data_IF_228619541344
#
_entry.id   IF_228619541344
#
_cell.length_a   1.000
_cell.length_b   1.000
_cell.length_c   1.000
_cell.angle_alpha   90.00
_cell.angle_beta   90.00
_cell.angle_gamma   90.00
#
_symmetry.space_group_name_H-M   'P 1'
#
loop_
_entity.id
_entity.type
_entity.pdbx_description
1 polymer ?
#
# COMPACT_ATOMS: atom_id res chain seq x y z
N UNK A 1 -8.96 4.09 -8.15
CA UNK A 1 -8.58 3.24 -8.13
C UNK A 1 -7.32 2.94 -7.30
N UNK A 2 -7.75 2.08 -6.66
CA UNK A 2 -6.09 2.18 -5.94
C UNK A 2 -5.90 0.53 -5.72
N UNK A 3 -4.79 -0.28 -6.24
CA UNK A 3 -4.59 -1.63 -5.90
C UNK A 3 -3.43 -1.97 -5.04
N UNK A 4 -3.51 -2.87 -3.54
CA UNK A 4 -2.73 -3.26 -3.30
C UNK A 4 -1.99 -4.36 -3.63
N UNK A 5 -1.17 -4.60 -3.42
CA UNK A 5 0.28 -5.72 -3.43
C UNK A 5 1.32 -6.27 -2.57
N UNK A 6 1.45 -7.58 -2.38
CA UNK A 6 1.78 -8.29 -1.51
C UNK A 6 3.25 -9.24 -2.68
N UNK A 7 4.31 -8.93 -1.57
CA UNK A 7 5.56 -9.57 -2.94
C UNK A 7 6.47 -8.72 -2.22
N UNK A 8 7.80 -8.62 -3.49
CA UNK A 8 8.49 -8.24 -3.29
C UNK A 8 9.32 -7.75 -4.56
N UNK A 9 10.61 -7.47 -4.71
CA UNK A 9 10.99 -7.08 -6.11
C UNK A 9 11.17 -7.87 -7.43
N UNK A 10 10.96 -9.13 -6.67
CA UNK A 10 11.29 -10.23 -7.98
C UNK A 10 9.67 -10.85 -8.43
N UNK A 11 8.80 -10.45 -7.23
CA UNK A 11 7.71 -10.99 -7.71
C UNK A 11 6.47 -10.41 -6.91
N UNK A 12 5.38 -9.73 -7.25
CA UNK A 12 4.57 -9.61 -6.30
C UNK A 12 3.22 -9.17 -6.87
N UNK A 13 2.32 -10.17 -5.99
CA UNK A 13 0.79 -10.57 -6.05
C UNK A 13 -0.44 -9.11 -5.92
N UNK A 14 -1.30 -9.16 -6.64
CA UNK A 14 -2.88 -8.41 -6.22
C UNK A 14 -3.50 -9.00 -5.33
N UNK A 15 -3.37 -8.50 -4.01
CA UNK A 15 -4.28 -8.99 -2.73
C UNK A 15 -5.64 -8.52 -2.76
N UNK A 16 -5.86 -6.93 -3.41
CA UNK A 16 -7.35 -6.45 -3.44
C UNK A 16 -7.04 -5.04 -4.30
N UNK A 17 -8.23 -4.69 -4.29
CA UNK A 17 -8.57 -3.10 -4.76
C UNK A 17 -9.42 -2.39 -4.17
N UNK A 18 -8.61 -0.84 -3.93
CA UNK A 18 -9.86 0.17 -3.15
C UNK A 18 -10.21 1.17 -4.21
N UNK A 19 -11.03 1.86 -3.53
CA UNK A 19 -11.16 3.49 -4.00
C UNK A 19 -10.78 4.07 -3.00
N UNK A 20 -10.25 4.31 -1.91
CA UNK A 20 -10.07 5.01 -1.15
C UNK A 20 -9.02 4.43 -0.12
N UNK A 21 -8.17 5.35 0.28
CA UNK A 21 -6.84 4.71 1.19
C UNK A 21 -7.28 4.02 2.48
N UNK A 22 -8.22 4.45 3.24
CA UNK A 22 -8.67 3.37 4.16
C UNK A 22 -8.99 1.82 3.89
N UNK A 23 -9.59 2.10 2.53
CA UNK A 23 -10.22 0.80 2.73
C UNK A 23 -8.94 -0.40 2.01
N UNK A 24 -7.89 0.55 0.97
CA UNK A 24 -6.62 -0.50 1.18
C UNK A 24 -6.00 -0.44 2.38
N UNK A 25 -5.72 0.23 3.31
CA UNK A 25 -4.91 0.09 4.78
C UNK A 25 -5.91 -1.43 5.34
N UNK A 26 -7.32 -1.30 5.18
CA UNK A 26 -7.98 -2.54 5.48
C UNK A 26 -7.67 -3.78 4.89
N UNK A 27 -7.36 -3.71 3.81
CA UNK A 27 -6.94 -4.74 3.02
C UNK A 27 -5.76 -5.17 3.59
N UNK A 28 -4.56 -4.58 3.86
CA UNK A 28 -3.15 -4.93 4.45
C UNK A 28 -3.41 -5.55 5.93
N UNK A 29 -4.17 -4.89 6.85
CA UNK A 29 -4.23 -5.59 7.84
C UNK A 29 -5.47 -6.74 7.99
N UNK A 30 -6.78 -6.86 7.18
CA UNK A 30 -6.65 -8.14 6.84
C UNK A 30 -5.97 -9.53 6.52
N UNK A 31 -5.00 -9.25 5.07
CA UNK A 31 -4.06 -9.90 4.89
C UNK A 31 -2.89 -10.00 6.14
N UNK A 32 -2.49 -9.54 6.72
CA UNK A 32 -1.84 -9.57 7.60
C UNK A 32 -2.34 -10.01 9.14
N UNK A 33 -3.46 -10.50 9.35
CA UNK A 33 -4.21 -11.22 10.80
C UNK A 33 -4.69 -12.45 10.01
N UNK A 34 -5.43 -12.32 8.85
CA UNK A 34 -6.10 -13.65 8.35
C UNK A 34 -5.34 -14.71 7.43
N UNK A 35 -3.93 -14.10 6.59
CA UNK A 35 -3.86 -14.97 5.81
C UNK A 35 -1.90 -15.51 6.34
N UNK A 36 -1.43 -14.46 6.67
CA UNK A 36 0.22 -14.02 7.04
C UNK A 36 0.07 -14.37 9.18
N UNK A 37 -0.59 -14.16 9.98
CA UNK A 37 -1.29 -14.77 10.91
C UNK A 37 -0.26 -13.95 12.01
N UNK A 38 0.38 -12.59 11.63
CA UNK A 38 1.23 -11.46 12.10
C UNK A 38 -0.28 -10.45 13.03
N UNK A 39 0.49 -10.26 14.66
CA UNK A 39 -0.35 -9.47 15.29
C UNK A 39 0.00 -8.58 15.93
N UNK A 40 1.72 -8.45 15.90
CA UNK A 40 2.87 -7.73 16.65
C UNK A 40 3.32 -7.16 15.38
N UNK A 41 3.08 -6.25 14.74
CA UNK A 41 3.62 -5.29 14.00
C UNK A 41 4.46 -4.31 13.91
N UNK A 42 5.65 -3.61 13.32
CA UNK A 42 5.65 -2.62 12.98
C UNK A 42 5.91 -1.69 11.49
N UNK A 43 5.23 -0.70 11.75
CA UNK A 43 5.30 -0.14 10.03
C UNK A 43 6.07 0.86 9.60
N UNK A 44 6.90 0.42 8.61
CA UNK A 44 7.26 1.68 7.75
C UNK A 44 7.03 1.53 6.12
N UNK A 45 6.95 3.24 6.27
CA UNK A 45 6.60 4.14 4.17
C UNK A 45 7.76 4.27 3.67
N UNK A 46 7.92 4.25 2.52
CA UNK A 46 8.39 4.79 2.16
C UNK A 46 8.01 5.35 0.49
N UNK A 47 7.79 5.86 -0.26
CA UNK A 47 7.44 6.42 -1.81
C UNK A 47 8.71 6.10 -2.69
N UNK A 48 8.28 5.78 -3.48
CA UNK A 48 9.34 4.64 -4.68
C UNK A 48 8.59 4.26 -5.89
N UNK A 49 9.15 5.56 -7.14
CA UNK A 49 8.34 5.84 -8.10
C UNK A 49 7.04 6.26 -8.03
N UNK A 50 6.33 6.55 -7.42
CA UNK A 50 4.79 6.97 -6.93
C UNK A 50 4.21 5.76 -6.16
N UNK A 51 4.85 4.56 -6.29
CA UNK A 51 3.73 3.55 -5.19
C UNK A 51 4.44 3.89 -3.70
N UNK A 52 3.38 3.96 -2.78
CA UNK A 52 3.59 3.57 -1.47
C UNK A 52 4.11 2.42 -1.33
N UNK A 53 4.89 1.77 -0.37
CA UNK A 53 5.43 0.65 -0.54
C UNK A 53 5.59 0.85 1.44
N UNK A 54 5.16 -0.28 1.77
CA UNK A 54 4.93 -0.72 3.39
C UNK A 54 5.88 -1.84 3.73
N UNK A 55 6.70 -1.83 4.89
CA UNK A 55 6.90 -2.90 5.39
C UNK A 55 6.57 -2.89 7.07
N UNK A 56 6.25 -4.43 7.24
CA UNK A 56 5.22 -4.31 8.08
C UNK A 56 6.31 -5.09 9.78
N UNK A 57 7.65 -5.15 9.24
CA UNK A 57 8.81 -5.90 10.02
C UNK A 57 9.18 -6.89 9.04
N UNK A 58 8.46 -7.27 8.05
CA UNK A 58 9.46 -8.51 7.13
C UNK A 58 11.15 -8.44 6.25
N UNK A 59 10.88 -7.10 6.56
CA UNK A 59 12.43 -6.46 5.71
C UNK A 59 12.68 -7.32 4.42
N UNK A 60 11.52 -8.34 4.10
CA UNK A 60 11.77 -9.14 2.64
C UNK A 60 10.67 -9.25 2.29
N UNK A 61 9.61 -9.42 2.76
CA UNK A 61 8.06 -8.99 1.46
C UNK A 61 7.55 -7.57 2.16
N UNK A 62 6.60 -6.78 1.53
CA UNK A 62 6.52 -5.59 1.36
C UNK A 62 5.25 -5.67 1.08
N UNK A 63 4.29 -4.75 1.40
CA UNK A 63 2.64 -4.30 0.80
C UNK A 63 3.04 -3.31 0.01
N UNK A 64 2.64 -2.95 -1.30
CA UNK A 64 2.72 -1.98 -2.52
C UNK A 64 1.22 -1.41 -2.39
N UNK A 65 1.16 -0.20 -2.89
CA UNK A 65 -0.48 0.23 -2.81
C UNK A 65 -0.48 1.33 -4.33
N UNK A 66 -0.36 1.09 -4.92
CA UNK A 66 -0.65 2.02 -6.65
C UNK A 66 -1.56 2.44 -6.66
N UNK A 67 -1.59 3.70 -6.64
CA UNK A 67 -2.62 4.86 -7.29
C UNK A 67 -2.77 5.25 -8.60
N UNK A 68 -3.96 4.99 -9.25
CA UNK A 68 -4.10 5.20 -10.53
C UNK A 68 -3.80 6.94 -10.95
N UNK A 69 -3.18 7.55 -12.09
CA UNK A 69 -2.49 8.79 -12.26
C UNK A 69 -3.49 9.46 -11.97
N UNK A 70 -4.91 9.48 -12.20
CA UNK A 70 -5.90 10.43 -11.91
C UNK A 70 -5.52 11.04 -10.40
N UNK A 71 -5.78 9.85 -9.18
CA UNK A 71 -5.45 10.22 -7.63
C UNK A 71 -4.15 10.97 -7.57
N UNK A 72 -3.25 10.98 -8.41
CA UNK A 72 -2.16 12.01 -7.85
C UNK A 72 -2.14 13.43 -8.65
N UNK A 73 -3.09 13.89 -9.78
CA UNK A 73 -3.51 15.24 -9.63
C UNK A 73 -4.18 15.92 -8.79
N UNK A 74 -5.30 15.08 -8.11
CA UNK A 74 -6.03 15.76 -7.32
C UNK A 74 -5.58 15.42 -6.19
N UNK A 75 -4.42 15.04 -5.25
CA UNK A 75 -3.37 15.32 -4.48
C UNK A 75 -2.12 16.67 -4.64
N UNK A 76 -1.70 16.60 -5.79
CA UNK A 76 -1.39 17.96 -5.92
C UNK A 76 -1.63 19.49 -6.28
N UNK A 77 -3.15 19.30 -6.63
CA UNK A 77 -3.90 20.20 -6.75
C UNK A 77 -4.38 20.88 -5.59
N UNK A 78 -4.62 20.16 -4.68
CA UNK A 78 -5.23 20.34 -2.81
C UNK A 78 -3.34 21.03 -2.41
N UNK A 79 -2.69 20.50 -2.91
CA UNK A 79 -1.35 21.20 -2.27
C UNK A 79 -0.35 22.49 -2.51
N UNK A 80 -0.96 22.67 -3.81
CA UNK A 80 -0.69 23.78 -5.04
C UNK A 80 -1.51 25.35 -4.62
N UNK A 81 -2.25 25.31 -3.61
CA UNK A 81 -2.87 26.72 -3.16
C UNK A 81 -2.28 27.29 -2.21
N UNK A 82 -1.10 27.71 -2.05
CA UNK A 82 -0.50 28.94 -1.28
C UNK A 82 0.15 29.86 -1.87
#
# INVERSE_FOLDING_TARGET
MIKVYFGNNDSKELIGEATKDKEAYSIIDDYLKNVIGWQDVYYRFWNEDGVLVIDFGSHKNFFYIERAKWYRRNEGEQNGRL
#
